data_IF_359521951223
#
_entry.id   IF_359521951223
#
_cell.length_a   1.000
_cell.length_b   1.000
_cell.length_c   1.000
_cell.angle_alpha   90.00
_cell.angle_beta   90.00
_cell.angle_gamma   90.00
#
_symmetry.space_group_name_H-M   'P 1'
#
loop_
_entity.id
_entity.type
_entity.pdbx_description
1 polymer ?
#
# COMPACT_ATOMS: atom_id res chain seq x y z
N UNK A 1 -23.20 9.38 0.95
CA UNK A 1 -23.85 8.09 0.34
C UNK A 1 -24.65 7.53 1.67
N UNK A 2 -24.06 7.72 2.88
CA UNK A 2 -25.18 6.57 3.94
C UNK A 2 -26.46 7.40 4.96
N UNK A 3 -26.22 9.01 4.89
CA UNK A 3 -27.49 9.74 5.18
C UNK A 3 -28.58 9.73 4.01
N UNK A 4 -28.41 9.44 3.08
CA UNK A 4 -29.25 8.57 1.90
C UNK A 4 -30.03 7.47 2.12
N UNK A 5 -29.54 6.51 3.06
CA UNK A 5 -30.06 5.41 3.15
C UNK A 5 -30.63 5.19 4.32
N UNK A 6 -30.09 6.05 4.79
CA UNK A 6 -30.92 5.90 6.91
C UNK A 6 -32.35 6.86 6.55
N UNK A 7 -32.03 7.92 5.60
CA UNK A 7 -33.87 8.22 5.25
C UNK A 7 -34.52 7.83 4.71
N UNK A 8 -33.86 6.95 3.50
CA UNK A 8 -34.62 5.99 2.61
C UNK A 8 -35.52 5.01 3.77
N UNK A 9 -34.75 4.56 4.53
CA UNK A 9 -35.36 3.34 5.44
C UNK A 9 -36.17 4.00 6.20
N UNK A 10 -36.19 5.46 6.64
CA UNK A 10 -36.95 6.04 7.75
C UNK A 10 -38.72 6.41 6.49
N UNK A 11 -37.98 6.67 5.39
CA UNK A 11 -39.21 7.24 4.62
C UNK A 11 -40.19 5.79 4.47
N UNK A 12 -39.45 4.94 4.24
CA UNK A 12 -39.75 3.41 4.34
C UNK A 12 -40.90 2.80 5.26
N UNK A 13 -40.44 3.01 6.45
CA UNK A 13 -41.20 3.18 7.82
C UNK A 13 -42.32 3.62 7.83
N UNK A 14 -41.93 5.20 7.79
CA UNK A 14 -43.52 5.96 7.86
C UNK A 14 -44.21 5.40 6.97
N UNK A 15 -43.69 5.38 5.36
CA UNK A 15 -44.88 4.73 4.82
C UNK A 15 -45.47 3.37 5.47
N UNK A 16 -44.89 2.27 5.38
CA UNK A 16 -45.21 1.58 6.34
C UNK A 16 -46.17 1.82 7.18
N UNK A 17 -46.19 2.41 8.36
CA UNK A 17 -46.90 3.06 9.19
C UNK A 17 -48.30 3.48 8.90
N UNK A 18 -48.39 4.36 7.82
CA UNK A 18 -49.12 5.11 6.76
C UNK A 18 -49.86 4.01 6.38
N UNK A 19 -49.51 3.01 5.69
CA UNK A 19 -50.12 1.66 5.10
C UNK A 19 -51.18 0.98 6.19
N UNK A 20 -50.34 0.61 7.45
CA UNK A 20 -51.04 0.19 8.17
C UNK A 20 -52.03 0.73 8.96
N UNK A 21 -52.01 2.17 9.03
CA UNK A 21 -53.01 2.95 9.66
C UNK A 21 -54.24 3.18 8.46
N UNK A 22 -54.07 2.71 7.26
CA UNK A 22 -55.18 3.32 6.15
C UNK A 22 -55.58 1.61 6.05
N UNK A 23 -55.11 0.51 6.09
CA UNK A 23 -55.53 -0.84 6.19
C UNK A 23 -56.60 -1.21 6.99
N UNK A 24 -56.05 -1.06 8.52
CA UNK A 24 -56.84 -0.79 9.77
C UNK A 24 -57.84 0.45 10.28
N UNK A 25 -58.01 1.09 8.82
CA UNK A 25 -58.75 2.69 9.80
C UNK A 25 -59.93 2.32 9.60
N UNK A 26 -60.73 1.11 8.77
CA UNK A 26 -62.08 0.87 8.85
C UNK A 26 -62.56 -0.02 9.55
N UNK A 27 -62.61 -0.45 11.43
CA UNK A 27 -62.87 -1.32 11.91
C UNK A 27 -62.41 -0.85 13.73
N UNK A 28 -63.15 -0.32 14.71
CA UNK A 28 -63.07 -0.26 15.88
C UNK A 28 -62.46 -1.44 17.22
N UNK A 29 -61.15 -1.59 16.47
CA UNK A 29 -60.42 -2.66 17.75
C UNK A 29 -59.12 -2.30 17.73
N UNK A 30 -58.63 -1.87 19.00
CA UNK A 30 -57.87 -2.23 20.20
C UNK A 30 -56.40 -2.47 19.19
N UNK A 31 -56.37 -3.53 18.18
CA UNK A 31 -55.26 -3.80 18.12
C UNK A 31 -54.53 -3.09 16.76
N UNK A 32 -55.48 -2.04 15.95
CA UNK A 32 -54.43 -1.52 15.09
C UNK A 32 -53.45 -0.20 16.28
N UNK A 33 -53.51 0.07 17.52
CA UNK A 33 -52.42 0.77 18.15
C UNK A 33 -52.03 -0.03 18.61
N UNK A 34 -51.94 -0.87 19.11
CA UNK A 34 -50.51 -2.50 19.38
C UNK A 34 -49.89 -2.38 18.41
N UNK A 35 -50.41 -2.58 17.32
CA UNK A 35 -49.45 -3.14 15.67
C UNK A 35 -48.29 -1.88 15.72
N UNK A 36 -49.22 -0.68 16.03
CA UNK A 36 -48.12 0.18 15.86
C UNK A 36 -47.16 1.07 16.77
N UNK A 37 -47.43 0.41 17.92
CA UNK A 37 -46.51 0.75 19.10
C UNK A 37 -45.44 -0.35 19.32
N UNK A 38 -45.43 -1.73 18.44
CA UNK A 38 -44.69 -2.47 18.41
C UNK A 38 -43.49 -2.25 17.66
N UNK A 39 -44.07 -2.12 16.30
CA UNK A 39 -43.34 -1.63 15.48
C UNK A 39 -42.75 -0.37 15.46
N UNK A 40 -43.13 0.49 16.22
CA UNK A 40 -42.31 1.71 16.46
C UNK A 40 -41.10 1.07 17.33
N UNK A 41 -41.71 0.45 18.61
CA UNK A 41 -40.64 -0.09 19.38
C UNK A 41 -39.30 -0.80 18.74
N UNK A 42 -39.58 -1.81 17.87
CA UNK A 42 -39.07 -2.65 16.73
C UNK A 42 -37.84 -1.49 15.97
N UNK A 43 -38.29 -0.46 15.41
CA UNK A 43 -37.85 0.50 15.06
C UNK A 43 -36.86 1.30 15.69
N UNK A 44 -37.16 1.93 17.02
CA UNK A 44 -36.42 2.47 17.78
C UNK A 44 -35.31 1.50 18.34
N UNK A 45 -35.19 0.01 18.64
CA UNK A 45 -34.46 -0.86 18.59
C UNK A 45 -33.28 -1.07 17.96
N UNK A 46 -34.01 -1.20 16.47
CA UNK A 46 -33.08 -1.10 15.45
C UNK A 46 -32.49 0.34 15.11
N UNK A 47 -32.73 1.02 15.32
CA UNK A 47 -31.99 2.17 15.35
C UNK A 47 -30.79 2.38 16.47
N UNK A 48 -31.69 2.16 17.39
CA UNK A 48 -30.68 2.77 18.55
C UNK A 48 -29.31 0.91 18.91
N UNK A 49 -29.70 0.01 18.34
CA UNK A 49 -28.80 -0.88 17.76
C UNK A 49 -27.68 -0.12 16.60
N UNK A 50 -28.17 0.13 15.97
CA UNK A 50 -27.25 0.53 14.63
C UNK A 50 -26.92 1.77 14.86
N UNK A 51 -27.14 2.68 15.74
CA UNK A 51 -26.30 3.97 16.50
C UNK A 51 -25.40 3.63 16.83
N UNK A 52 -25.66 2.79 17.94
CA UNK A 52 -24.93 1.90 18.90
C UNK A 52 -23.44 1.05 18.46
N UNK A 53 -23.79 0.78 17.40
CA UNK A 53 -22.85 -0.86 16.32
C UNK A 53 -22.22 0.35 15.66
N UNK A 54 -22.47 1.57 15.07
CA UNK A 54 -21.67 2.60 14.50
C UNK A 54 -20.88 2.86 14.90
N UNK A 55 -21.40 3.89 16.65
CA UNK A 55 -20.61 4.71 17.58
C UNK A 55 -19.53 3.65 17.87
N UNK A 56 -19.67 2.47 18.37
CA UNK A 56 -18.69 1.54 18.37
C UNK A 56 -17.92 1.18 17.95
N UNK A 57 -18.13 0.77 16.45
CA UNK A 57 -16.97 0.91 15.46
C UNK A 57 -16.46 1.71 15.08
N UNK A 58 -17.03 3.17 14.71
CA UNK A 58 -16.17 4.35 14.68
C UNK A 58 -14.87 4.51 15.94
N UNK A 59 -15.40 4.39 17.40
CA UNK A 59 -14.40 4.10 18.51
C UNK A 59 -13.55 3.63 18.53
N UNK A 60 -13.68 2.08 17.93
CA UNK A 60 -12.85 1.04 17.85
C UNK A 60 -11.56 1.24 16.49
N UNK A 61 -12.21 1.76 15.89
CA UNK A 61 -11.71 2.37 14.73
C UNK A 61 -10.60 3.48 15.04
N UNK A 62 -10.96 4.48 15.68
CA UNK A 62 -10.29 5.85 16.16
C UNK A 62 -9.35 5.07 17.25
N UNK A 63 -9.47 4.27 17.93
CA UNK A 63 -8.89 3.56 19.00
C UNK A 63 -7.33 3.00 18.12
N UNK A 64 -7.62 1.98 17.06
CA UNK A 64 -6.84 1.20 16.34
C UNK A 64 -5.94 2.08 15.50
N UNK A 65 -6.46 3.21 14.59
CA UNK A 65 -5.86 4.27 14.04
C UNK A 65 -4.89 4.82 14.99
N UNK A 66 -5.21 5.96 16.58
CA UNK A 66 -4.33 6.05 16.87
C UNK A 66 -3.19 5.23 17.51
N UNK A 67 -3.29 3.69 18.07
CA UNK A 67 -2.49 2.80 18.12
C UNK A 67 -1.62 2.35 17.27
N UNK A 68 -1.82 2.90 15.87
CA UNK A 68 -0.97 2.64 14.60
C UNK A 68 0.33 3.26 14.01
N UNK A 69 -0.35 4.59 14.53
CA UNK A 69 0.36 5.64 14.65
C UNK A 69 1.53 6.11 15.72
N UNK A 70 1.05 5.62 16.91
CA UNK A 70 1.87 5.65 18.00
C UNK A 70 2.45 4.70 17.94
N UNK A 71 2.72 3.52 17.31
CA UNK A 71 3.56 2.24 17.81
C UNK A 71 4.93 3.02 16.79
N UNK A 72 6.29 2.61 17.57
CA UNK A 72 7.30 2.74 16.88
C UNK A 72 7.70 1.92 15.94
N UNK A 73 7.60 2.12 14.76
CA UNK A 73 7.45 1.18 13.74
C UNK A 73 8.06 1.68 12.28
N UNK A 74 9.30 0.87 11.65
CA UNK A 74 9.88 1.66 10.35
C UNK A 74 8.59 1.25 9.53
N UNK A 75 8.33 2.62 8.47
CA UNK A 75 7.18 2.62 7.69
C UNK A 75 7.69 2.36 6.08
N UNK A 76 7.12 1.62 5.48
CA UNK A 76 7.28 1.70 4.00
C UNK A 76 6.08 2.01 3.18
N UNK A 77 6.18 2.69 2.23
CA UNK A 77 5.57 2.78 1.09
C UNK A 77 5.80 2.21 -0.44
N UNK A 78 5.00 1.61 -1.21
CA UNK A 78 5.22 1.03 -2.35
C UNK A 78 4.22 1.44 -3.10
N UNK A 79 5.29 2.05 -4.08
CA UNK A 79 4.71 2.81 -5.13
C UNK A 79 4.54 2.00 -6.54
N UNK A 80 3.63 2.12 -7.25
CA UNK A 80 4.10 1.10 -8.50
C UNK A 80 2.51 0.91 -9.57
N UNK A 81 2.89 0.79 -10.55
CA UNK A 81 1.59 -0.43 -11.56
C UNK A 81 0.78 -1.63 -11.02
N UNK A 82 0.18 -1.58 -11.14
CA UNK A 82 -0.68 -3.05 -10.50
C UNK A 82 0.11 -4.24 -11.43
N UNK A 83 0.10 -5.19 -11.15
CA UNK A 83 0.46 -6.46 -11.48
C UNK A 83 2.15 -6.33 -11.42
N UNK A 84 3.14 -5.54 -10.39
CA UNK A 84 4.74 -5.12 -10.73
C UNK A 84 4.86 -6.23 -9.71
N UNK A 85 4.27 -7.08 -8.83
CA UNK A 85 4.77 -8.03 -8.43
C UNK A 85 4.92 -7.07 -6.67
N UNK A 86 4.42 -5.76 -5.98
CA UNK A 86 4.95 -5.53 -4.75
C UNK A 86 4.34 -6.70 -3.51
N UNK A 87 2.89 -7.19 -3.91
CA UNK A 87 2.66 -7.86 -3.03
C UNK A 87 3.22 -9.18 -3.01
N UNK A 88 4.25 -9.58 -4.17
CA UNK A 88 4.91 -10.84 -3.72
C UNK A 88 6.25 -10.42 -3.33
N UNK A 89 6.62 -9.15 -3.24
CA UNK A 89 7.68 -8.59 -2.86
C UNK A 89 7.82 -8.75 -1.38
N UNK A 90 6.40 -8.08 -0.45
CA UNK A 90 6.55 -7.90 0.64
C UNK A 90 6.12 -9.28 1.30
N UNK A 91 5.65 -10.49 0.53
CA UNK A 91 5.58 -12.10 0.99
C UNK A 91 6.80 -12.40 1.24
N UNK A 92 7.78 -12.09 0.06
CA UNK A 92 9.11 -13.15 -0.06
C UNK A 92 9.39 -12.24 1.27
N UNK A 93 9.70 -11.20 1.89
CA UNK A 93 10.56 -10.30 2.33
C UNK A 93 10.20 -10.81 4.02
N UNK A 94 8.78 -10.84 4.21
CA UNK A 94 8.05 -10.89 5.52
C UNK A 94 7.73 -12.20 5.92
N UNK A 95 7.49 -13.55 4.68
CA UNK A 95 7.79 -14.93 5.15
C UNK A 95 6.65 -15.45 5.00
N UNK A 96 6.07 -15.52 3.90
CA UNK A 96 4.99 -16.55 3.36
C UNK A 96 3.36 -16.17 3.14
N UNK A 97 2.58 -16.35 3.39
CA UNK A 97 0.90 -16.38 2.95
C UNK A 97 0.32 -15.24 4.31
N UNK A 98 1.15 -14.21 3.78
CA UNK A 98 0.75 -12.74 4.46
C UNK A 98 -0.76 -12.24 4.22
N UNK A 99 -1.88 -12.15 5.07
CA UNK A 99 -2.66 -11.20 5.14
C UNK A 99 -2.58 -9.98 5.10
N UNK A 100 -2.98 -8.63 3.99
CA UNK A 100 -3.48 -7.81 4.81
C UNK A 100 -4.23 -7.64 5.67
N UNK A 101 -3.94 -6.61 6.71
CA UNK A 101 -4.72 -6.06 8.44
C UNK A 101 -5.56 -5.14 7.48
N UNK A 102 -5.56 -4.47 6.38
CA UNK A 102 -6.93 -3.97 5.79
C UNK A 102 -6.45 -3.92 4.28
N UNK A 103 -7.52 -4.39 3.59
CA UNK A 103 -7.12 -4.20 2.44
C UNK A 103 -8.48 -3.63 1.97
N UNK A 104 -8.43 -2.37 0.94
CA UNK A 104 -9.50 -1.58 -0.21
C UNK A 104 -8.92 -1.80 -1.44
N UNK A 105 -9.87 -1.57 -2.53
CA UNK A 105 -9.33 -1.35 -4.04
C UNK A 105 -8.20 -0.66 -4.18
N UNK A 106 -8.09 0.44 -3.54
CA UNK A 106 -6.77 0.84 -3.69
C UNK A 106 -5.44 0.87 -2.86
N UNK A 107 -5.71 0.34 -1.78
CA UNK A 107 -4.69 0.29 -0.82
C UNK A 107 -4.76 -0.82 0.16
N UNK A 108 -3.78 -1.16 0.06
CA UNK A 108 -3.52 -2.25 1.70
C UNK A 108 -2.39 -2.11 2.75
N UNK A 109 -2.88 -2.47 3.62
CA UNK A 109 -1.59 -2.76 4.62
C UNK A 109 -1.41 -3.77 5.21
N UNK A 110 0.07 -3.91 5.87
CA UNK A 110 0.54 -4.68 6.20
C UNK A 110 1.50 -4.24 7.64
N UNK A 111 1.28 -5.43 8.02
CA UNK A 111 1.95 -4.86 10.24
C UNK A 111 3.23 -6.22 10.08
N UNK A 112 4.08 -6.32 10.56
CA UNK A 112 4.94 -7.38 10.75
C UNK A 112 6.21 -7.02 11.72
N UNK A 113 6.69 -8.00 12.80
CA UNK A 113 8.28 -7.85 12.73
C UNK A 113 9.53 -8.50 12.22
N UNK A 114 10.61 -7.51 12.28
CA UNK A 114 12.11 -7.80 11.81
C UNK A 114 13.09 -7.69 12.18
N UNK A 115 14.42 -8.91 12.60
CA UNK A 115 15.32 -8.67 12.94
C UNK A 115 16.07 -7.14 12.43
N UNK A 116 16.37 -6.63 12.92
CA UNK A 116 17.50 -5.46 12.68
C UNK A 116 18.58 -6.20 12.68
N UNK A 117 19.27 -6.80 13.72
CA UNK A 117 20.37 -7.13 14.10
C UNK A 117 20.08 -8.48 15.02
N UNK A 118 20.55 -10.17 13.70
CA UNK A 118 20.53 -11.30 14.09
C UNK A 118 21.09 -11.26 15.84
N UNK A 119 22.46 -10.60 15.75
CA UNK A 119 23.30 -10.88 16.95
C UNK A 119 22.78 -10.69 18.28
N UNK A 120 22.07 -9.22 18.01
CA UNK A 120 21.74 -8.77 19.55
C UNK A 120 20.45 -9.12 19.72
N UNK A 121 19.69 -10.01 18.32
CA UNK A 121 18.13 -10.26 18.54
C UNK A 121 16.86 -9.20 18.70
N UNK A 122 17.65 -8.03 18.05
CA UNK A 122 16.56 -6.56 18.23
C UNK A 122 15.83 -6.55 17.23
N UNK A 123 14.48 -6.70 17.50
CA UNK A 123 13.52 -6.57 16.49
C UNK A 123 13.32 -5.20 16.27
N UNK A 124 12.55 -5.03 15.06
CA UNK A 124 11.61 -3.57 14.97
C UNK A 124 10.53 -3.76 14.37
N UNK A 125 9.45 -3.21 14.63
CA UNK A 125 7.84 -2.95 13.93
C UNK A 125 8.05 -2.89 12.58
N UNK A 126 7.39 -3.41 11.32
CA UNK A 126 7.63 -2.92 10.19
C UNK A 126 5.88 -2.63 9.92
N UNK A 127 5.90 -1.70 9.38
CA UNK A 127 4.51 -1.32 8.82
C UNK A 127 5.08 -1.26 6.83
N UNK A 128 4.07 -1.82 6.17
CA UNK A 128 4.19 -1.88 4.59
C UNK A 128 2.97 -1.25 4.16
N UNK A 129 3.20 -0.26 3.26
CA UNK A 129 1.97 0.47 2.57
C UNK A 129 1.78 -0.10 1.14
N UNK A 130 0.96 -0.83 1.18
CA UNK A 130 0.63 -1.32 -0.86
C UNK A 130 -0.19 -0.57 -1.50
N UNK A 131 -0.15 0.56 -2.34
CA UNK A 131 -1.06 0.94 -3.34
C UNK A 131 -0.80 0.26 -4.12
N UNK A 132 -2.48 0.14 -4.57
CA UNK A 132 -3.01 -1.40 -5.66
C UNK A 132 -2.38 -0.70 -6.83
N UNK A 133 -2.04 0.49 -7.11
CA UNK A 133 -1.78 0.67 -8.31
C UNK A 133 -2.82 1.11 -9.91
N UNK A 134 -4.24 1.26 -9.17
CA UNK A 134 -5.04 1.33 -9.98
C UNK A 134 -5.12 2.50 -10.97
N UNK A 135 -4.75 3.84 -10.31
CA UNK A 135 -4.74 5.18 -10.92
C UNK A 135 -3.98 6.40 -10.20
N UNK A 136 -3.26 6.82 -10.83
CA UNK A 136 -2.15 7.75 -10.30
C UNK A 136 -2.70 9.05 -9.58
N UNK A 137 -3.47 9.45 -9.93
CA UNK A 137 -4.91 10.33 -9.27
C UNK A 137 -5.31 10.19 -8.52
N UNK A 138 -5.64 8.87 -7.71
CA UNK A 138 -6.33 8.74 -6.81
C UNK A 138 -5.01 7.94 -5.53
N UNK A 139 -3.92 9.02 -5.47
CA UNK A 139 -3.44 7.86 -4.71
C UNK A 139 -3.53 8.96 -3.74
N UNK A 140 -3.58 10.66 -3.75
CA UNK A 140 -3.37 11.36 -2.58
C UNK A 140 -4.98 11.65 -2.20
N UNK A 141 -6.23 10.48 -2.53
CA UNK A 141 -7.66 10.28 -2.14
C UNK A 141 -7.56 9.37 -1.40
N UNK A 142 -6.91 8.51 -1.01
CA UNK A 142 -6.56 6.96 -0.86
C UNK A 142 -5.37 6.25 0.23
N UNK A 143 -4.27 7.24 0.38
CA UNK A 143 -3.50 6.61 0.92
C UNK A 143 -3.88 7.46 2.62
N UNK A 144 -4.37 6.03 3.59
CA UNK A 144 -4.71 5.81 4.70
C UNK A 144 -4.31 7.03 5.37
N UNK A 145 -4.42 8.00 6.10
CA UNK A 145 -3.89 8.83 7.09
C UNK A 145 -4.34 8.45 8.09
N UNK A 146 -4.82 6.98 8.40
CA UNK A 146 -4.90 6.64 9.78
C UNK A 146 -3.56 5.24 9.75
N UNK A 147 -2.99 4.78 8.74
CA UNK A 147 -1.70 4.40 8.50
C UNK A 147 -0.27 4.93 8.13
N UNK A 148 -0.20 6.20 7.71
CA UNK A 148 0.52 6.94 7.07
C UNK A 148 0.80 8.22 8.30
N UNK A 149 -0.22 8.56 8.79
CA UNK A 149 -0.49 9.80 9.55
C UNK A 149 -1.25 10.97 8.65
N UNK A 150 -1.59 11.72 9.30
CA UNK A 150 -2.12 13.12 8.11
C UNK A 150 -1.19 13.86 7.27
N UNK A 151 -1.57 14.21 6.64
CA UNK A 151 -0.59 15.35 5.39
C UNK A 151 0.26 16.18 6.33
N UNK A 152 1.92 16.61 6.02
CA UNK A 152 2.42 17.40 6.70
C UNK A 152 3.30 16.54 8.27
N UNK A 153 2.50 15.80 8.81
CA UNK A 153 3.38 14.21 9.86
C UNK A 153 2.50 13.10 9.57
N UNK A 154 3.00 12.81 8.30
CA UNK A 154 3.60 11.27 7.80
C UNK A 154 4.79 10.73 8.57
N UNK A 155 4.35 9.35 8.93
CA UNK A 155 5.46 8.76 9.72
C UNK A 155 6.46 7.78 8.78
N UNK A 156 6.66 8.14 7.32
CA UNK A 156 7.45 7.02 6.17
C UNK A 156 8.70 7.22 6.20
N UNK A 157 9.33 5.93 6.11
CA UNK A 157 10.44 6.12 6.56
C UNK A 157 11.18 5.74 5.19
N UNK A 158 10.57 4.89 4.39
CA UNK A 158 11.16 4.73 2.78
C UNK A 158 9.78 4.55 1.92
N UNK A 159 10.41 4.73 0.39
CA UNK A 159 9.43 4.94 -0.87
C UNK A 159 10.17 3.75 -1.50
N UNK A 160 8.93 3.09 -1.87
CA UNK A 160 10.04 2.26 -3.36
C UNK A 160 8.95 2.55 -4.75
N UNK A 161 9.33 2.64 -5.53
CA UNK A 161 8.88 2.74 -6.69
C UNK A 161 9.34 1.41 -7.65
N UNK A 162 7.61 0.53 -7.68
CA UNK A 162 8.37 -0.91 -7.90
C UNK A 162 7.92 -0.56 -9.45
N UNK A 163 9.22 -0.92 -10.25
CA UNK A 163 8.57 -1.66 -11.61
C UNK A 163 9.19 -3.23 -12.41
N UNK A 164 8.46 -3.23 -13.28
CA UNK A 164 9.15 -4.58 -14.23
C UNK A 164 8.89 -4.68 -15.26
N UNK A 165 9.81 -5.83 -15.97
CA UNK A 165 9.84 -6.14 -17.39
C UNK A 165 8.70 -6.81 -17.61
N UNK A 166 7.56 -7.41 -17.16
CA UNK A 166 6.10 -8.39 -17.46
C UNK A 166 5.45 -7.78 -16.04
N UNK A 167 3.93 -7.71 -17.01
CA UNK A 167 2.76 -7.47 -16.17
C UNK A 167 2.08 -8.81 -15.90
N UNK A 168 1.36 -8.86 -15.00
CA UNK A 168 0.40 -9.69 -14.35
C UNK A 168 -0.27 -9.83 -15.34
N UNK A 169 -0.06 -11.25 -15.87
CA UNK A 169 -1.03 -12.13 -16.76
C UNK A 169 -1.96 -13.34 -15.90
N UNK A 170 -3.35 -13.20 -16.34
CA UNK A 170 -4.42 -13.95 -15.59
C UNK A 170 -4.86 -14.97 -16.87
N UNK A 171 -5.06 -16.14 -16.61
CA UNK A 171 -5.57 -17.37 -17.35
C UNK A 171 -6.19 -18.01 -16.52
N UNK A 172 -7.92 -17.84 -16.98
CA UNK A 172 -8.85 -18.40 -15.67
C UNK A 172 -8.83 -18.17 -14.15
N UNK A 173 -8.84 -16.84 -14.39
CA UNK A 173 -8.93 -15.60 -13.09
C UNK A 173 -7.76 -16.04 -12.10
N UNK A 174 -6.68 -17.30 -12.51
CA UNK A 174 -5.45 -17.28 -11.58
C UNK A 174 -3.96 -16.61 -12.63
N UNK A 175 -3.26 -16.15 -11.40
CA UNK A 175 -2.01 -15.45 -12.15
C UNK A 175 -1.19 -16.96 -12.93
N UNK A 176 -0.94 -16.26 -14.37
CA UNK A 176 0.22 -17.33 -14.61
C UNK A 176 1.08 -17.75 -14.03
N UNK A 177 1.98 -19.20 -14.25
CA UNK A 177 3.43 -19.20 -13.13
C UNK A 177 4.18 -18.88 -14.06
N UNK A 178 5.58 -19.09 -13.29
CA UNK A 178 6.82 -17.92 -13.87
C UNK A 178 7.42 -18.77 -15.49
N UNK A 179 6.99 -20.31 -15.50
CA UNK A 179 7.32 -20.82 -16.56
C UNK A 179 6.46 -20.37 -17.71
N UNK A 180 5.08 -20.38 -18.01
CA UNK A 180 3.90 -19.87 -19.04
C UNK A 180 4.29 -18.35 -18.96
N UNK A 181 4.68 -17.46 -18.05
CA UNK A 181 4.87 -15.97 -18.55
C UNK A 181 6.08 -15.89 -18.72
N UNK A 182 7.74 -16.60 -19.11
CA UNK A 182 8.92 -16.70 -20.10
C UNK A 182 8.41 -17.44 -21.24
N UNK A 183 7.39 -18.23 -21.44
CA UNK A 183 6.74 -18.66 -22.62
C UNK A 183 6.06 -17.49 -23.56
N UNK A 184 5.17 -16.94 -22.64
CA UNK A 184 4.41 -15.65 -23.21
C UNK A 184 5.74 -14.91 -23.48
N UNK A 185 6.49 -14.42 -22.67
CA UNK A 185 7.82 -13.78 -23.38
C UNK A 185 8.22 -13.53 -24.32
N UNK A 186 8.79 -14.66 -24.58
CA UNK A 186 9.97 -15.64 -25.46
C UNK A 186 9.59 -15.25 -26.86
N UNK A 187 7.92 -15.08 -27.32
CA UNK A 187 7.53 -14.64 -28.76
C UNK A 187 7.71 -13.60 -29.42
N UNK A 188 8.18 -12.84 -28.85
CA UNK A 188 8.14 -11.42 -29.05
C UNK A 188 8.04 -10.38 -27.72
N UNK A 189 9.92 -11.21 -27.29
CA UNK A 189 10.12 -10.20 -26.45
C UNK A 189 10.68 -8.63 -25.75
N UNK A 190 11.20 -8.60 -27.04
CA UNK A 190 11.92 -6.95 -27.48
C UNK A 190 10.37 -6.09 -27.25
N UNK A 191 9.37 -6.22 -28.12
CA UNK A 191 8.26 -5.63 -28.35
C UNK A 191 7.51 -5.70 -26.59
N UNK A 192 7.38 -6.79 -26.08
CA UNK A 192 6.70 -6.92 -24.97
C UNK A 192 7.25 -6.43 -23.33
N UNK A 193 8.64 -6.21 -23.77
CA UNK A 193 9.38 -5.13 -22.94
C UNK A 193 9.07 -3.97 -22.74
N UNK A 194 9.02 -3.40 -24.39
CA UNK A 194 9.22 -1.77 -24.33
C UNK A 194 7.63 -1.26 -24.04
N UNK A 195 6.68 -2.33 -24.75
CA UNK A 195 5.26 -2.15 -24.20
C UNK A 195 4.87 -2.07 -23.00
N UNK A 196 5.91 -3.04 -21.96
CA UNK A 196 5.38 -2.90 -20.49
C UNK A 196 6.48 -1.40 -19.94
N UNK A 197 7.35 -1.40 -20.60
CA UNK A 197 8.73 -0.10 -20.04
C UNK A 197 7.35 1.07 -20.41
N UNK A 198 6.71 0.87 -21.56
CA UNK A 198 5.90 2.45 -21.96
C UNK A 198 4.81 2.98 -20.64
N UNK A 199 4.12 1.69 -20.68
CA UNK A 199 3.31 1.38 -19.25
C UNK A 199 3.96 2.21 -17.96
N UNK A 200 4.97 1.64 -17.89
CA UNK A 200 5.72 2.30 -16.25
C UNK A 200 6.19 4.21 -16.59
N UNK A 201 6.53 4.13 -17.61
CA UNK A 201 6.74 5.49 -18.34
C UNK A 201 5.73 6.81 -18.46
N UNK A 202 4.32 6.12 -18.94
CA UNK A 202 2.99 6.47 -18.57
C UNK A 202 2.33 6.87 -17.19
N UNK A 203 3.30 5.87 -15.93
CA UNK A 203 2.73 5.89 -14.67
C UNK A 203 3.79 6.67 -13.45
N UNK A 204 5.23 6.63 -14.23
CA UNK A 204 6.41 7.22 -13.38
C UNK A 204 6.64 8.29 -14.34
N UNK A 205 5.65 9.16 -14.39
CA UNK A 205 5.95 11.26 -14.92
C UNK A 205 6.15 12.06 -14.12
N UNK A 206 7.07 12.92 -14.41
CA UNK A 206 7.19 13.99 -13.54
C UNK A 206 5.56 15.13 -12.52
N UNK A 207 4.73 15.11 -13.09
CA UNK A 207 4.06 15.89 -12.62
C UNK A 207 3.08 14.76 -11.97
N UNK A 208 2.97 13.25 -11.79
CA UNK A 208 2.79 11.64 -11.06
C UNK A 208 3.23 12.16 -9.89
N UNK A 209 5.18 12.00 -10.04
CA UNK A 209 5.95 11.90 -8.94
C UNK A 209 5.62 12.80 -8.18
N UNK A 210 5.36 14.75 -8.36
CA UNK A 210 5.03 15.59 -7.58
C UNK A 210 3.66 15.50 -6.86
N UNK A 211 2.50 14.86 -7.09
CA UNK A 211 1.82 14.18 -6.08
C UNK A 211 1.93 12.83 -5.42
N UNK A 212 2.73 11.85 -5.38
CA UNK A 212 2.86 10.82 -5.00
C UNK A 212 4.17 11.59 -3.47
N UNK A 213 4.59 12.56 -3.94
CA UNK A 213 5.89 12.74 -3.01
C UNK A 213 5.63 13.65 -1.90
N UNK A 214 4.12 14.44 -2.39
CA UNK A 214 3.23 15.35 -1.32
C UNK A 214 2.34 14.29 -0.87
N UNK A 215 1.75 13.47 -1.43
CA UNK A 215 1.30 12.47 -0.21
C UNK A 215 2.13 11.67 0.64
N UNK A 216 3.27 10.92 0.60
CA UNK A 216 4.07 10.34 1.14
C UNK A 216 5.44 11.37 1.86
N UNK A 217 5.91 12.23 1.66
CA UNK A 217 6.74 13.19 2.37
C UNK A 217 6.48 13.25 3.45
N UNK A 218 7.46 12.57 4.02
CA UNK A 218 7.65 12.66 5.78
C UNK A 218 9.34 13.02 6.10
N UNK A 219 9.04 14.56 7.37
CA UNK A 219 10.52 14.41 7.82
C UNK A 219 11.03 13.39 8.66
N UNK A 220 10.66 11.86 8.53
CA UNK A 220 11.20 10.99 8.77
C UNK A 220 11.64 10.51 7.56
N UNK A 221 11.57 10.60 6.34
CA UNK A 221 11.75 9.49 5.03
C UNK A 221 13.34 9.65 5.09
N UNK A 222 14.17 8.37 5.09
CA UNK A 222 15.46 8.04 4.64
C UNK A 222 16.09 8.10 3.76
N UNK A 223 15.19 7.29 2.67
CA UNK A 223 15.26 6.02 1.59
C UNK A 223 14.15 6.16 0.66
N UNK A 224 14.64 6.51 -0.69
CA UNK A 224 13.92 6.64 -1.95
C UNK A 224 14.74 5.29 -2.70
N UNK A 225 13.52 4.29 -3.12
CA UNK A 225 14.48 3.14 -3.85
C UNK A 225 13.96 2.95 -4.96
N UNK A 226 14.24 3.04 -6.58
CA UNK A 226 13.82 2.18 -7.59
C UNK A 226 14.10 0.67 -7.56
N UNK A 227 13.07 0.39 -7.80
CA UNK A 227 13.04 -1.33 -7.23
C UNK A 227 12.64 -2.09 -8.72
N UNK A 228 13.80 -2.72 -9.56
CA UNK A 228 13.63 -3.22 -10.76
C UNK A 228 13.10 -4.72 -10.44
N UNK A 229 11.39 -5.57 -10.71
CA UNK A 229 11.57 -6.59 -9.93
C UNK A 229 11.47 -7.20 -11.39
N UNK A 230 11.12 -8.38 -11.20
CA UNK A 230 11.15 -9.89 -12.03
C UNK A 230 12.65 -9.73 -13.24
N UNK A 231 13.34 -9.47 -12.49
CA UNK A 231 15.05 -9.83 -13.39
C UNK A 231 14.72 -11.36 -13.30
N UNK A 232 14.09 -12.28 -12.61
CA UNK A 232 14.37 -14.05 -12.99
C UNK A 232 13.62 -14.15 -14.38
N UNK A 233 12.91 -13.47 -14.79
CA UNK A 233 12.11 -13.38 -16.34
C UNK A 233 13.25 -12.82 -17.47
N UNK A 234 13.94 -11.62 -17.02
CA UNK A 234 14.86 -11.27 -17.87
C UNK A 234 16.22 -11.90 -18.00
N UNK A 235 17.20 -12.42 -16.60
CA UNK A 235 17.84 -14.01 -16.64
C UNK A 235 17.54 -14.80 -17.84
N UNK A 236 15.97 -15.21 -17.56
CA UNK A 236 15.84 -16.50 -18.38
C UNK A 236 15.57 -16.17 -19.89
N UNK A 237 15.00 -15.16 -20.23
CA UNK A 237 14.83 -14.75 -21.26
C UNK A 237 16.07 -14.56 -22.83
N UNK A 238 17.09 -13.94 -21.77
CA UNK A 238 18.65 -13.95 -22.22
C UNK A 238 19.48 -15.33 -22.03
N UNK A 239 19.32 -15.85 -21.16
CA UNK A 239 19.58 -17.24 -21.61
C UNK A 239 19.49 -18.02 -22.79
N UNK A 240 17.55 -17.83 -23.11
CA UNK A 240 16.99 -18.67 -24.27
C UNK A 240 17.74 -17.94 -25.10
N UNK A 241 18.17 -16.74 -25.67
CA UNK A 241 19.07 -16.00 -26.61
C UNK A 241 17.92 -15.09 -27.25
N UNK A 242 16.67 -14.99 -26.42
CA UNK A 242 15.57 -14.08 -27.01
C UNK A 242 16.03 -13.04 -27.52
N UNK A 243 17.25 -11.98 -26.73
CA UNK A 243 17.74 -10.53 -26.79
C UNK A 243 19.02 -10.76 -27.31
N UNK A 244 18.96 -10.54 -28.41
CA UNK A 244 20.35 -10.36 -29.38
C UNK A 244 21.65 -9.58 -28.68
N UNK A 245 22.44 -9.56 -27.97
CA UNK A 245 23.98 -8.85 -27.70
C UNK A 245 23.65 -8.60 -26.50
N UNK A 246 23.11 -9.19 -25.85
CA UNK A 246 22.89 -9.13 -24.31
C UNK A 246 23.65 -10.65 -23.89
N UNK A 247 24.39 -10.37 -22.73
CA UNK A 247 25.27 -12.01 -21.99
C UNK A 247 24.61 -11.67 -20.74
N UNK A 248 23.95 -13.12 -20.13
CA UNK A 248 23.82 -13.14 -18.92
C UNK A 248 24.80 -12.08 -18.17
N UNK A 249 26.08 -11.89 -18.16
CA UNK A 249 26.82 -10.88 -17.09
C UNK A 249 26.61 -9.46 -17.23
N UNK A 250 25.76 -9.61 -18.07
CA UNK A 250 25.14 -7.75 -18.33
C UNK A 250 23.76 -7.61 -18.10
N UNK A 251 22.97 -8.40 -18.04
CA UNK A 251 21.78 -8.28 -17.34
C UNK A 251 21.00 -7.12 -16.77
N UNK A 252 21.84 -7.08 -15.37
CA UNK A 252 21.76 -6.30 -14.76
C UNK A 252 21.95 -4.62 -15.35
N UNK A 253 22.98 -4.88 -15.98
CA UNK A 253 23.25 -3.24 -16.90
C UNK A 253 22.33 -2.81 -18.04
N UNK A 254 21.73 -3.90 -18.61
CA UNK A 254 20.61 -4.15 -19.35
C UNK A 254 19.29 -3.89 -19.16
N UNK A 255 18.96 -4.34 -17.80
CA UNK A 255 17.81 -3.75 -16.94
C UNK A 255 17.75 -2.19 -16.16
N UNK A 256 19.36 -1.89 -15.96
CA UNK A 256 19.21 -0.66 -15.66
C UNK A 256 18.74 0.39 -17.00
N UNK A 257 19.18 0.04 -17.60
CA UNK A 257 19.33 0.82 -19.18
C UNK A 257 18.20 1.06 -19.72
N UNK A 258 17.43 0.07 -19.26
CA UNK A 258 16.05 0.38 -20.21
C UNK A 258 15.32 1.45 -18.70
N UNK A 259 15.20 1.24 -17.31
CA UNK A 259 14.43 2.00 -16.65
C UNK A 259 15.09 3.28 -16.72
N UNK A 260 16.16 3.61 -17.48
CA UNK A 260 17.28 4.64 -16.43
C UNK A 260 16.54 5.98 -16.78
N UNK A 261 15.11 6.17 -17.97
CA UNK A 261 14.44 7.75 -17.57
C UNK A 261 13.57 7.38 -16.59
N UNK A 262 13.26 6.40 -15.99
CA UNK A 262 12.32 6.18 -14.53
C UNK A 262 13.22 6.48 -13.56
N UNK A 263 14.77 6.11 -13.52
CA UNK A 263 15.38 6.47 -12.44
C UNK A 263 15.93 7.70 -12.05
N UNK A 264 16.08 8.44 -13.69
CA UNK A 264 16.12 9.69 -13.53
C UNK A 264 15.06 10.56 -13.30
N UNK A 265 13.72 10.24 -13.71
CA UNK A 265 12.50 11.11 -12.94
C UNK A 265 12.35 11.24 -11.38
N UNK A 266 12.91 9.74 -11.02
CA UNK A 266 12.47 9.51 -9.53
C UNK A 266 13.66 10.07 -8.70
N UNK A 267 14.64 10.45 -9.23
CA UNK A 267 16.01 10.71 -8.68
C UNK A 267 15.45 11.91 -8.35
N UNK A 268 15.83 12.94 -10.08
CA UNK A 268 15.58 14.47 -9.44
C UNK A 268 14.16 14.88 -8.72
N UNK A 269 13.30 13.99 -8.28
CA UNK A 269 11.94 13.69 -7.77
C UNK A 269 12.39 14.17 -6.11
N UNK A 270 13.22 13.18 -6.32
CA UNK A 270 13.89 12.71 -4.46
C UNK A 270 14.70 14.38 -4.42
N UNK A 271 15.77 14.55 -5.06
CA UNK A 271 16.65 15.86 -5.16
C UNK A 271 15.89 17.17 -4.68
N UNK A 272 14.94 17.07 -5.61
CA UNK A 272 13.70 18.47 -5.13
C UNK A 272 13.41 18.60 -3.41
N UNK A 273 13.04 17.46 -3.31
CA UNK A 273 12.50 17.50 -1.70
C UNK A 273 13.53 16.77 -0.85
N UNK A 274 14.41 16.72 -1.02
CA UNK A 274 16.04 16.52 -0.28
C UNK A 274 16.53 17.90 0.05
N UNK A 275 16.54 18.38 1.66
CA UNK A 275 17.61 19.36 2.35
C UNK A 275 19.01 19.22 3.00
N UNK A 276 19.53 20.31 3.20
CA UNK A 276 20.30 20.23 3.79
C UNK A 276 20.11 19.58 5.05
N UNK A 277 19.01 19.99 5.83
CA UNK A 277 18.88 19.24 7.14
C UNK A 277 18.21 18.16 7.37
N UNK A 278 17.83 17.25 6.02
CA UNK A 278 17.21 16.13 5.97
C UNK A 278 17.31 16.02 4.44
N UNK A 279 18.51 14.88 4.58
CA UNK A 279 19.11 14.16 3.43
C UNK A 279 18.38 12.90 3.47
N UNK A 280 18.03 12.73 1.94
CA UNK A 280 17.30 11.37 1.66
C UNK A 280 17.68 10.45 0.42
N UNK A 281 18.45 9.52 1.13
CA UNK A 281 19.26 8.77 0.07
C UNK A 281 18.43 8.08 -0.94
N UNK A 282 18.90 8.42 -2.52
CA UNK A 282 18.16 7.10 -3.74
C UNK A 282 19.11 6.12 -3.89
N UNK A 283 18.32 5.51 -4.05
CA UNK A 283 19.12 4.07 -4.62
C UNK A 283 18.22 3.38 -5.58
N UNK A 284 18.96 2.43 -6.48
CA UNK A 284 18.63 1.42 -7.63
C UNK A 284 18.72 -0.09 -7.22
N UNK A 285 17.59 -0.76 -7.43
CA UNK A 285 17.42 -2.39 -6.59
C UNK A 285 17.12 -3.18 -7.53
N UNK A 286 17.99 -4.12 -8.01
CA UNK A 286 17.39 -5.13 -8.59
C UNK A 286 17.11 -6.74 -7.86
N UNK A 287 15.55 -6.79 -8.24
CA UNK A 287 15.28 -7.52 -7.50
C UNK A 287 14.50 -8.88 -8.19
N UNK A 288 14.16 -10.10 -7.87
CA UNK A 288 12.96 -11.10 -8.13
C UNK A 288 12.57 -11.63 -7.05
N UNK A 289 11.26 -11.12 -6.65
CA UNK A 289 10.15 -11.50 -5.47
C UNK A 289 9.86 -12.78 -5.36
N UNK A 290 9.91 -13.48 -6.86
CA UNK A 290 9.63 -14.61 -7.02
C UNK A 290 10.63 -15.59 -5.88
N UNK A 291 11.80 -15.77 -6.44
CA UNK A 291 12.93 -16.04 -5.71
C UNK A 291 14.00 -15.80 -4.52
N UNK A 292 13.35 -14.49 -4.13
CA UNK A 292 13.59 -14.02 -3.31
C UNK A 292 15.02 -12.84 -3.32
N UNK A 293 15.57 -12.95 -4.51
CA UNK A 293 16.89 -12.72 -4.98
C UNK A 293 16.86 -11.05 -4.44
N UNK A 294 17.85 -10.73 -3.78
CA UNK A 294 18.03 -9.31 -3.17
C UNK A 294 17.04 -8.57 -2.51
N UNK A 295 15.63 -9.16 -2.25
CA UNK A 295 14.73 -8.70 -1.62
C UNK A 295 15.20 -8.25 0.15
N UNK A 296 15.58 -9.24 0.61
CA UNK A 296 15.81 -8.91 1.87
C UNK A 296 16.94 -7.89 2.16
N UNK A 297 17.76 -7.45 1.00
CA UNK A 297 19.02 -6.81 1.37
C UNK A 297 18.36 -5.21 1.09
N UNK A 298 17.00 -5.37 0.22
CA UNK A 298 16.31 -4.03 -0.43
C UNK A 298 16.40 -3.19 0.89
N UNK A 299 15.60 -4.31 1.78
CA UNK A 299 14.58 -3.68 2.92
C UNK A 299 15.10 -3.75 4.14
N UNK A 300 16.25 -4.35 4.24
CA UNK A 300 16.84 -4.70 5.55
C UNK A 300 18.08 -3.32 6.05
N UNK A 301 18.50 -2.84 4.30
CA UNK A 301 19.64 -1.67 4.91
C UNK A 301 18.88 -0.52 5.53
N UNK A 302 17.40 -0.19 4.66
CA UNK A 302 16.99 0.51 5.71
C UNK A 302 16.16 0.72 6.75
N UNK A 303 16.01 -0.72 7.47
CA UNK A 303 15.80 -0.97 8.99
C UNK A 303 16.78 -0.56 9.56
N UNK A 304 17.58 -0.95 9.19
CA UNK A 304 19.01 -0.97 10.02
C UNK A 304 19.11 0.86 10.27
N UNK A 305 19.31 1.17 8.99
CA UNK A 305 18.99 2.84 9.12
C UNK A 305 17.93 3.51 10.16
N UNK A 306 17.00 3.10 10.07
CA UNK A 306 15.88 3.63 10.87
C UNK A 306 16.32 2.89 12.71
N UNK A 307 16.83 1.74 12.40
CA UNK A 307 16.95 1.18 14.28
C UNK A 307 18.77 2.50 14.35
N UNK A 308 19.57 2.69 13.45
CA UNK A 308 20.34 3.52 14.17
C UNK A 308 20.12 5.20 14.45
N UNK A 309 18.59 5.77 13.76
CA UNK A 309 18.22 6.63 13.88
C UNK A 309 17.55 6.68 15.24
N UNK A 310 16.90 6.01 15.51
CA UNK A 310 15.98 5.72 16.76
C UNK A 310 16.70 5.49 18.22
N UNK A 311 17.99 4.79 17.92
CA UNK A 311 18.91 4.71 19.07
C UNK A 311 19.53 5.99 19.43
N UNK A 312 19.60 7.03 18.71
CA UNK A 312 20.52 8.10 18.60
C UNK A 312 19.32 9.15 19.43
N UNK A 313 18.20 9.14 18.90
CA UNK A 313 17.15 9.92 19.78
C UNK A 313 17.01 9.41 21.39
N UNK A 314 17.41 8.36 21.86
CA UNK A 314 17.21 7.60 23.11
C UNK A 314 18.32 7.95 24.16
N UNK A 315 19.20 8.13 23.58
CA UNK A 315 20.46 8.66 24.32
C UNK A 315 19.67 9.93 25.04
N UNK A 316 19.74 9.81 26.70
CA UNK A 316 19.37 11.62 27.38
C UNK A 316 20.73 11.99 27.14
N UNK A 317 21.00 13.41 26.40
CA UNK A 317 21.56 14.48 26.48
C UNK A 317 21.90 14.15 28.49
N UNK A 318 23.04 13.78 28.63
CA UNK A 318 23.39 14.38 29.88
C UNK A 318 24.25 15.48 29.61
N UNK A 319 23.38 16.11 30.34
CA UNK A 319 23.69 17.68 30.71
C UNK A 319 25.01 17.58 31.11
N UNK A 320 26.37 17.85 30.66
CA UNK A 320 27.58 18.52 31.05
C UNK A 320 27.24 19.15 32.44
N UNK A 321 26.56 19.75 33.43
CA UNK A 321 26.57 20.12 34.35
C UNK A 321 28.25 20.47 34.88
N UNK A 322 29.07 20.91 34.28
CA UNK A 322 30.48 21.59 34.64
C UNK A 322 30.31 22.16 36.16
N UNK A 323 30.51 21.89 37.15
CA UNK A 323 31.14 23.05 38.30
C UNK A 323 32.25 23.72 37.98
#
# INVERSE_FOLDING_TARGET
MRGRRYLIFIVLVVLAMVAVVLLNGGMGSATGPVMIGILLTAVLVLISVGVTTDFYSELVDSMRTESLLKVNACRFYLYGRGGSGKTTLIKSWLGGDIRPEQSTKFFAFYSGEKYVDLETKKQSRIILSDYQGQSPSQNTLNASAKVLGQPGRRLINAVFFVVDIAPRLERNNQPLSTEELIDWLATDTESKIQKRLEQHLEYIVPAILEIVFATVYSTNLLNVTLVINKIDLLESVVAMGCIPGISQANVDEYARNLFRRIEMNVREACDRITSPEHHIDFNVSIVSAANGTCVAQTFNEVLRRYANVSSNRSKPERRRTAA
#
